data_IF_251501355791
#
_entry.id   IF_251501355791
#
_cell.length_a   1.000
_cell.length_b   1.000
_cell.length_c   1.000
_cell.angle_alpha   90.00
_cell.angle_beta   90.00
_cell.angle_gamma   90.00
#
_symmetry.space_group_name_H-M   'P 1'
#
loop_
_entity.id
_entity.type
_entity.pdbx_description
1 polymer ?
#
# COMPACT_ATOMS: atom_id res chain seq x y z
N UNK A 1 2.49 -1.63 8.37
CA UNK A 1 3.08 -2.70 6.96
C UNK A 1 3.61 -1.33 5.89
N UNK A 2 4.47 -1.39 5.82
CA UNK A 2 5.01 -0.31 4.44
C UNK A 2 5.33 -1.13 3.14
N UNK A 3 4.54 -0.17 2.26
CA UNK A 3 4.51 -0.77 0.71
C UNK A 3 6.13 0.22 -0.05
N UNK A 4 6.50 -0.50 -0.81
CA UNK A 4 7.29 0.49 -1.84
C UNK A 4 6.57 0.17 -2.87
N UNK A 5 6.17 1.19 -3.86
CA UNK A 5 6.03 0.76 -5.29
C UNK A 5 7.26 1.38 -6.08
N UNK A 6 7.52 0.51 -7.30
CA UNK A 6 8.35 0.65 -7.72
C UNK A 6 8.37 0.76 -9.62
N UNK A 7 8.71 1.58 -10.42
CA UNK A 7 8.17 1.81 -11.96
C UNK A 7 9.29 2.54 -12.34
N UNK A 8 10.12 2.43 -13.83
CA UNK A 8 10.82 2.91 -14.26
C UNK A 8 11.69 4.06 -14.08
N UNK A 9 10.47 5.11 -13.77
CA UNK A 9 10.63 6.43 -13.37
C UNK A 9 10.58 7.01 -11.64
N UNK A 10 10.15 6.38 -11.37
CA UNK A 10 10.22 6.68 -9.67
C UNK A 10 9.69 5.77 -8.67
N UNK A 11 10.09 5.71 -7.41
CA UNK A 11 9.39 4.95 -6.38
C UNK A 11 8.92 5.51 -5.53
N UNK A 12 7.63 4.81 -4.89
CA UNK A 12 6.71 5.62 -3.60
C UNK A 12 6.47 4.84 -2.88
N UNK A 13 6.75 5.31 -1.64
CA UNK A 13 7.14 4.65 -0.48
C UNK A 13 5.31 4.85 0.38
N UNK A 14 4.76 4.21 0.86
CA UNK A 14 3.54 3.95 1.46
C UNK A 14 3.57 3.25 2.85
N UNK A 15 2.75 3.60 4.19
CA UNK A 15 2.38 3.14 5.09
C UNK A 15 1.03 2.79 5.23
N UNK A 16 0.91 1.35 5.36
CA UNK A 16 -0.96 0.95 5.85
C UNK A 16 -1.20 0.30 6.32
N UNK A 17 -2.23 -0.02 7.19
CA UNK A 17 -2.54 -0.45 8.47
C UNK A 17 -2.58 -1.86 7.81
N UNK A 18 -3.29 -2.37 6.93
CA UNK A 18 -3.17 -3.59 6.74
C UNK A 18 -1.85 -4.17 6.67
N UNK A 19 -2.36 -6.15 7.14
CA UNK A 19 -0.87 -6.24 7.18
C UNK A 19 -0.97 -7.64 6.20
N UNK A 20 0.76 -8.41 6.41
CA UNK A 20 1.04 -9.09 4.79
C UNK A 20 0.29 -10.09 4.31
N UNK A 21 -0.44 -10.35 5.31
CA UNK A 21 -1.55 -11.94 4.90
C UNK A 21 -2.84 -11.12 4.66
N UNK A 22 -3.10 -10.27 4.78
CA UNK A 22 -4.15 -9.61 4.25
C UNK A 22 -4.07 -9.02 2.44
N UNK A 23 -2.15 -8.70 2.59
CA UNK A 23 -2.12 -8.41 1.03
C UNK A 23 -1.63 -9.71 0.45
N UNK A 24 -1.28 -10.14 0.91
CA UNK A 24 -1.35 -11.84 0.45
C UNK A 24 -2.27 -12.46 -0.34
N UNK A 25 -3.13 -12.48 0.55
CA UNK A 25 -4.45 -12.88 0.06
C UNK A 25 -5.19 -12.11 -0.86
N UNK A 26 -5.03 -10.71 -1.08
CA UNK A 26 -5.65 -9.72 -2.26
C UNK A 26 -4.94 -10.13 -3.18
N UNK A 27 -3.42 -10.30 -3.39
CA UNK A 27 -2.25 -10.78 -4.54
C UNK A 27 -3.35 -11.80 -4.98
N UNK A 28 -3.65 -12.81 -4.29
CA UNK A 28 -3.69 -14.18 -4.73
C UNK A 28 -5.15 -13.99 -5.50
N UNK A 29 -6.16 -12.86 -4.96
CA UNK A 29 -7.57 -12.97 -5.89
C UNK A 29 -7.24 -11.94 -6.39
N UNK A 30 -6.05 -11.15 -7.31
CA UNK A 30 -6.10 -10.69 -8.31
C UNK A 30 -5.21 -11.63 -9.20
N UNK A 31 -4.69 -12.73 -9.02
CA UNK A 31 -3.88 -13.65 -10.04
C UNK A 31 -4.87 -14.94 -10.13
N UNK A 32 -6.18 -15.10 -9.36
CA UNK A 32 -6.94 -15.86 -9.75
C UNK A 32 -7.99 -14.96 -10.78
N UNK A 33 -8.29 -13.74 -10.59
CA UNK A 33 -8.74 -12.56 -11.65
C UNK A 33 -10.35 -12.56 -10.95
N UNK A 34 -10.35 -12.59 -9.28
CA UNK A 34 -11.17 -12.13 -8.59
C UNK A 34 -11.55 -10.80 -8.29
N UNK A 35 -9.75 -9.99 -8.00
CA UNK A 35 -9.81 -8.68 -8.03
C UNK A 35 -9.17 -8.21 -8.99
N UNK A 36 -9.46 -6.47 -9.13
CA UNK A 36 -8.52 -5.85 -10.38
C UNK A 36 -7.83 -5.17 -9.47
N UNK A 37 -7.70 -4.86 -8.10
CA UNK A 37 -7.18 -4.18 -7.17
C UNK A 37 -6.70 -4.30 -5.79
N UNK A 38 -5.64 -3.78 -5.28
CA UNK A 38 -5.62 -4.58 -3.72
C UNK A 38 -5.97 -2.81 -2.96
N UNK A 39 -7.30 -2.93 -2.45
CA UNK A 39 -7.95 -1.79 -1.14
C UNK A 39 -7.32 -2.08 -0.14
N UNK A 40 -6.71 -0.53 0.02
CA UNK A 40 -5.46 -0.48 1.62
C UNK A 40 -6.46 1.11 2.34
N UNK A 41 -5.62 0.84 3.66
CA UNK A 41 -5.93 2.23 3.97
C UNK A 41 -4.22 3.02 4.43
N UNK A 42 -4.24 3.85 3.59
CA UNK A 42 -2.68 4.70 3.46
C UNK A 42 -2.88 5.29 5.13
N UNK A 43 -2.03 5.25 5.89
CA UNK A 43 -1.80 6.21 7.15
C UNK A 43 -0.38 7.20 6.64
N UNK A 44 -0.95 8.25 7.42
CA UNK A 44 0.19 9.13 7.20
C UNK A 44 0.28 10.17 8.35
N UNK A 45 0.93 10.88 8.36
CA UNK A 45 1.30 12.56 9.55
C UNK A 45 1.13 13.80 8.83
N UNK A 46 -0.29 14.66 9.43
CA UNK A 46 -0.38 15.68 8.94
C UNK A 46 0.06 16.46 10.23
N UNK A 47 0.42 18.19 9.76
CA UNK A 47 0.76 19.14 11.01
C UNK A 47 1.70 18.80 11.11
N UNK A 48 2.31 20.01 10.86
CA UNK A 48 3.78 20.03 12.01
C UNK A 48 3.99 20.78 13.72
N UNK A 49 4.64 20.03 14.75
CA UNK A 49 4.36 20.71 16.00
C UNK A 49 4.10 19.40 16.90
N UNK A 50 3.95 20.02 18.39
CA UNK A 50 3.70 19.33 19.64
C UNK A 50 2.59 18.20 19.15
N UNK A 51 1.59 17.91 18.50
CA UNK A 51 0.28 17.56 18.02
C UNK A 51 0.29 16.85 16.76
N UNK A 52 1.18 16.49 16.23
CA UNK A 52 0.83 15.54 14.93
C UNK A 52 -0.41 14.98 14.75
N UNK A 53 -1.30 15.05 13.74
CA UNK A 53 -2.58 14.33 13.41
C UNK A 53 -2.09 13.27 12.73
N UNK A 54 -2.40 12.04 12.71
CA UNK A 54 -2.99 11.26 11.87
C UNK A 54 -3.77 11.08 11.05
N UNK A 55 -4.00 11.18 9.74
CA UNK A 55 -5.25 10.82 8.97
C UNK A 55 -4.96 9.61 8.10
N UNK A 56 -5.74 9.11 7.38
CA UNK A 56 -5.90 7.78 7.04
C UNK A 56 -7.01 8.23 5.68
N UNK A 57 -6.65 7.05 4.80
CA UNK A 57 -7.38 7.28 3.53
C UNK A 57 -6.85 6.17 2.77
N UNK A 58 -8.57 5.83 2.36
CA UNK A 58 -8.44 4.41 1.17
C UNK A 58 -7.65 4.53 -0.02
N UNK A 59 -6.96 3.88 -0.41
CA UNK A 59 -6.52 3.44 -1.50
C UNK A 59 -6.24 2.60 -2.25
N UNK A 60 -6.67 2.44 -3.74
CA UNK A 60 -6.27 0.85 -4.66
C UNK A 60 -5.37 1.32 -5.32
N UNK A 61 -4.40 0.22 -5.35
CA UNK A 61 -3.24 0.11 -6.03
C UNK A 61 -3.71 -0.87 -6.85
N UNK A 62 -3.06 -1.37 -8.38
CA UNK A 62 -3.21 -2.51 -9.03
C UNK A 62 -1.79 -2.96 -9.07
N UNK A 63 -1.37 -4.01 -8.63
CA UNK A 63 0.28 -4.26 -8.87
C UNK A 63 0.96 -4.19 -9.90
N UNK A 64 -0.04 -4.84 -11.06
CA UNK A 64 0.52 -4.99 -12.38
C UNK A 64 1.03 -4.27 -12.84
N UNK A 65 0.49 -2.91 -12.67
CA UNK A 65 0.85 -1.35 -13.15
C UNK A 65 2.56 -1.21 -12.59
N UNK A 66 3.19 -1.71 -11.57
CA UNK A 66 4.27 -1.50 -11.18
C UNK A 66 5.53 -2.41 -11.49
N UNK A 67 6.63 -2.19 -12.13
CA UNK A 67 7.71 -2.74 -12.16
C UNK A 67 8.09 -3.78 -10.76
N UNK A 68 7.60 -3.27 -9.88
CA UNK A 68 8.41 -4.51 -8.45
C UNK A 68 7.10 -4.01 -7.61
N UNK A 69 6.65 -4.62 -6.66
CA UNK A 69 6.21 -4.12 -5.59
C UNK A 69 6.92 -4.96 -4.22
N UNK A 70 7.39 -4.08 -3.31
CA UNK A 70 8.45 -4.29 -1.77
C UNK A 70 7.23 -4.00 -0.97
N UNK A 71 7.52 -5.17 -0.26
CA UNK A 71 6.54 -5.16 1.35
C UNK A 71 7.18 -5.56 2.55
N UNK A 72 7.15 -4.48 3.10
CA UNK A 72 8.30 -4.44 4.57
C UNK A 72 7.19 -4.78 5.76
N UNK A 73 7.12 -6.02 6.33
CA UNK A 73 6.26 -6.10 7.48
C UNK A 73 7.47 -5.72 8.68
N UNK A 74 7.28 -4.93 9.57
CA UNK A 74 7.85 -4.20 10.30
C UNK A 74 7.10 -4.44 11.87
#
# INVERSE_FOLDING_TARGET
MKIILMNPYYDEEIEVKEDLDYFNQSYKNILNGNEESIRLTQTYCIGTGKNPARDERVIFINPRHWAKVEVIDE
#
